data_IF_013753834564
#
_entry.id   IF_013753834564
#
_cell.length_a   1.000
_cell.length_b   1.000
_cell.length_c   1.000
_cell.angle_alpha   90.00
_cell.angle_beta   90.00
_cell.angle_gamma   90.00
#
_symmetry.space_group_name_H-M   'P 1'
#
loop_
_entity.id
_entity.type
_entity.pdbx_description
1 polymer ?
#
# COMPACT_ATOMS: atom_id res chain seq x y z
N UNK A 1 -3.66 25.68 13.27
CA UNK A 1 -2.59 25.01 12.12
C UNK A 1 -2.60 23.33 12.32
N UNK A 2 -3.35 22.57 11.66
CA UNK A 2 -3.44 21.30 11.60
C UNK A 2 -2.14 20.38 11.08
N UNK A 3 -1.57 20.02 12.11
CA UNK A 3 -0.19 19.52 12.10
C UNK A 3 -0.20 18.67 11.25
N UNK A 4 1.06 18.94 10.40
CA UNK A 4 1.05 17.97 9.34
C UNK A 4 1.58 16.63 9.92
N UNK A 5 2.10 16.15 10.76
CA UNK A 5 2.43 15.09 11.76
C UNK A 5 1.45 14.24 11.53
N UNK A 6 0.04 14.31 11.55
CA UNK A 6 -0.74 13.36 10.88
C UNK A 6 -1.15 12.76 10.09
N UNK A 7 -0.76 13.31 9.29
CA UNK A 7 -0.98 13.19 7.55
C UNK A 7 -0.08 12.57 6.62
N UNK A 8 1.35 12.14 7.95
CA UNK A 8 2.37 11.55 7.85
C UNK A 8 2.45 10.04 7.94
N UNK A 9 1.45 9.59 8.48
CA UNK A 9 1.25 8.28 9.11
C UNK A 9 1.06 6.92 8.46
N UNK A 10 0.62 7.27 6.94
CA UNK A 10 0.78 5.47 6.32
C UNK A 10 0.64 6.12 4.62
N UNK A 11 1.97 6.93 3.89
CA UNK A 11 1.95 6.97 2.73
C UNK A 11 3.31 6.01 2.45
N UNK A 12 3.07 5.47 1.14
CA UNK A 12 4.12 4.67 0.62
C UNK A 12 5.35 5.13 0.30
N UNK A 13 6.18 4.05 0.92
CA UNK A 13 7.25 4.06 1.32
C UNK A 13 8.34 4.65 -0.21
N UNK A 14 8.02 4.36 -1.17
CA UNK A 14 8.45 4.39 -2.49
C UNK A 14 8.37 6.12 -2.50
N UNK A 15 7.17 6.60 -2.60
CA UNK A 15 6.39 7.58 -3.29
C UNK A 15 6.82 8.86 -2.64
N UNK A 16 6.74 8.52 -0.81
CA UNK A 16 6.42 9.71 0.22
C UNK A 16 8.26 10.95 0.07
N UNK A 17 8.91 10.45 -1.02
CA UNK A 17 10.03 11.08 -0.97
C UNK A 17 10.13 11.99 -2.40
N UNK A 18 8.70 11.55 -2.99
CA UNK A 18 8.81 12.73 -4.16
C UNK A 18 7.24 12.91 -4.81
N UNK A 19 6.05 12.35 -3.57
CA UNK A 19 5.01 12.87 -3.70
C UNK A 19 3.94 12.72 -3.10
N UNK A 20 2.55 12.93 -2.63
CA UNK A 20 1.67 12.46 -1.88
C UNK A 20 1.56 11.39 -1.08
N UNK A 21 1.92 10.23 -2.34
CA UNK A 21 2.20 8.92 -2.33
C UNK A 21 0.67 8.17 -1.12
N UNK A 22 -0.49 8.70 -1.25
CA UNK A 22 -1.75 8.38 -0.82
C UNK A 22 -1.66 7.41 -0.99
N UNK A 23 -2.15 6.08 -0.14
CA UNK A 23 -2.49 5.08 0.27
C UNK A 23 -4.12 4.17 0.73
N UNK A 24 -4.43 3.38 0.07
CA UNK A 24 -5.58 3.49 0.04
C UNK A 24 -6.15 1.58 0.32
N UNK A 25 -6.49 1.52 1.23
CA UNK A 25 -7.68 0.35 1.66
C UNK A 25 -8.40 -0.50 1.09
N UNK A 26 -7.78 -1.91 0.94
CA UNK A 26 -8.81 -2.30 -0.31
C UNK A 26 -8.70 -3.99 0.74
N UNK A 27 -10.20 -3.87 0.39
CA UNK A 27 -10.83 -5.20 1.51
C UNK A 27 -10.12 -5.71 2.88
N UNK A 28 -9.16 -4.78 3.28
CA UNK A 28 -9.03 -4.80 4.73
C UNK A 28 -7.44 -6.27 4.86
N UNK A 29 -6.89 -5.90 3.17
CA UNK A 29 -6.40 -7.34 2.83
C UNK A 29 -4.55 -6.64 2.32
N UNK A 30 -5.07 -5.36 1.65
CA UNK A 30 -4.53 -4.68 0.73
C UNK A 30 -4.55 -3.27 0.87
N UNK A 31 -2.77 -2.59 0.93
CA UNK A 31 -2.60 -1.20 0.51
C UNK A 31 -2.01 -1.15 -0.55
N UNK A 32 -3.19 0.04 -1.34
CA UNK A 32 -2.77 0.31 -2.65
C UNK A 32 -2.39 1.46 -2.54
N UNK A 33 -0.96 2.50 -3.42
CA UNK A 33 -0.55 3.30 -3.79
C UNK A 33 -1.54 3.62 -5.02
N UNK A 34 -2.67 5.23 -4.83
CA UNK A 34 -2.84 5.70 -5.92
C UNK A 34 -1.59 6.20 -6.66
N UNK A 35 -0.74 6.98 -6.64
CA UNK A 35 0.46 7.47 -7.32
C UNK A 35 1.43 6.34 -7.89
N UNK A 36 1.58 5.44 -7.69
CA UNK A 36 2.60 4.25 -8.50
C UNK A 36 1.79 2.94 -8.88
N UNK A 37 0.63 2.81 -7.85
CA UNK A 37 -0.42 1.88 -8.38
C UNK A 37 0.22 0.52 -7.38
N UNK A 38 1.38 0.56 -6.54
CA UNK A 38 1.85 -0.98 -6.10
C UNK A 38 1.13 -0.83 -4.93
N UNK A 39 0.57 -2.61 -4.45
CA UNK A 39 -0.24 -3.18 -3.84
C UNK A 39 0.91 -4.40 -2.53
N UNK A 40 0.46 -3.60 -1.43
CA UNK A 40 1.30 -4.03 -0.53
C UNK A 40 -0.18 -4.79 0.21
N UNK A 41 0.46 -6.13 0.53
CA UNK A 41 -0.76 -7.34 1.21
C UNK A 41 -0.54 -6.88 2.41
N UNK A 42 -1.26 -7.49 3.27
CA UNK A 42 -1.69 -6.95 4.80
C UNK A 42 -1.75 -8.91 5.39
N UNK A 43 -0.69 -8.92 6.04
CA UNK A 43 -0.08 -10.48 6.38
C UNK A 43 -0.42 -10.47 7.69
N UNK A 44 -1.08 -11.44 8.60
CA UNK A 44 -1.50 -11.18 10.13
C UNK A 44 -1.66 -9.96 10.73
N UNK A 45 -2.51 -8.98 10.21
CA UNK A 45 -3.01 -8.04 10.11
C UNK A 45 -1.68 -6.94 10.22
N UNK A 46 -0.62 -7.73 9.73
CA UNK A 46 0.30 -6.24 9.93
C UNK A 46 0.66 -6.06 8.57
N UNK A 47 0.86 -4.89 7.90
CA UNK A 47 1.16 -4.02 6.54
C UNK A 47 2.25 -4.59 6.31
N UNK A 48 2.76 -5.40 5.02
CA UNK A 48 3.69 -5.63 4.46
C UNK A 48 3.79 -4.12 3.53
N UNK A 49 4.72 -3.28 4.14
CA UNK A 49 5.43 -2.47 3.17
C UNK A 49 6.60 -2.34 2.63
N UNK A 50 6.88 -3.96 2.11
CA UNK A 50 7.82 -3.85 1.01
C UNK A 50 7.74 -3.77 -0.21
N UNK A 51 8.64 -3.08 -0.17
CA UNK A 51 9.01 -2.10 -2.09
C UNK A 51 8.50 -3.30 -3.07
N UNK A 52 9.26 -4.76 -3.01
CA UNK A 52 9.57 -5.81 -3.67
C UNK A 52 8.30 -6.23 -3.99
N UNK A 53 7.35 -6.44 -2.44
CA UNK A 53 6.05 -7.11 -2.66
C UNK A 53 5.40 -6.63 -3.50
N UNK A 54 5.54 -5.16 -2.85
CA UNK A 54 4.08 -3.89 -4.12
C UNK A 54 4.47 -3.64 -5.08
N UNK A 55 5.48 -4.15 -5.50
CA UNK A 55 6.10 -4.20 -7.53
C UNK A 55 5.19 -5.52 -7.96
N UNK A 56 5.29 -6.72 -7.57
CA UNK A 56 4.63 -7.83 -7.92
C UNK A 56 3.45 -7.96 -8.25
N UNK A 57 2.53 -6.66 -7.39
CA UNK A 57 1.36 -6.27 -7.82
C UNK A 57 1.06 -5.01 -8.45
N UNK A 58 1.79 -4.79 -9.01
CA UNK A 58 1.63 -3.01 -9.71
C UNK A 58 0.75 -3.68 -11.20
N UNK A 59 0.80 -4.78 -11.96
CA UNK A 59 -0.04 -4.97 -12.92
C UNK A 59 -1.23 -5.38 -12.78
N UNK A 60 -1.18 -6.11 -11.51
CA UNK A 60 -2.19 -7.20 -11.29
C UNK A 60 -3.60 -5.74 -10.89
N UNK A 61 -4.63 -6.05 -11.76
CA UNK A 61 -6.07 -5.45 -10.81
C UNK A 61 -6.77 -6.00 -9.74
N UNK A 62 -7.13 -4.44 -9.36
CA UNK A 62 -7.32 -4.63 -7.70
C UNK A 62 -8.35 -5.58 -7.37
N UNK A 63 -9.17 -6.11 -8.54
CA UNK A 63 -10.24 -7.37 -8.39
C UNK A 63 -9.64 -8.23 -8.76
N UNK A 64 -8.64 -9.01 -8.90
CA UNK A 64 -7.42 -10.00 -8.92
C UNK A 64 -7.10 -10.41 -7.98
N UNK A 65 -6.67 -9.06 -6.85
CA UNK A 65 -5.76 -9.44 -6.01
C UNK A 65 -6.42 -10.91 -4.98
N UNK A 66 -5.96 -11.69 -4.70
CA UNK A 66 -6.03 -12.74 -3.49
C UNK A 66 -6.69 -12.42 -2.40
N UNK A 67 -7.50 -12.66 -1.66
CA UNK A 67 -8.09 -12.47 -0.01
C UNK A 67 -7.85 -13.70 0.40
N UNK A 68 -7.29 -14.56 1.91
CA UNK A 68 -6.33 -13.25 2.26
C UNK A 68 -4.86 -13.40 1.50
N UNK A 69 -4.39 -12.62 1.14
CA UNK A 69 -2.95 -12.16 0.62
C UNK A 69 -1.95 -13.65 1.30
N UNK A 70 -1.23 -13.81 -0.05
CA UNK A 70 -0.49 -14.89 0.09
C UNK A 70 1.14 -13.96 0.84
N UNK A 71 0.58 -14.80 2.13
CA UNK A 71 2.34 -15.02 2.99
C UNK A 71 3.06 -16.17 1.91
N UNK A 72 4.25 -15.21 1.52
CA UNK A 72 5.10 -16.03 1.09
C UNK A 72 5.73 -17.23 1.75
#
# INVERSE_FOLDING_TARGET
>A
MVSAELLEILRCPNCVREKEGNLTLYKDSWLICQDCNRKYPIVDDIPVMLIDEGDKWVSTSQESLPVPPPAK
#
